data_IF_100140098992
#
_entry.id   IF_100140098992
#
_cell.length_a   1.000
_cell.length_b   1.000
_cell.length_c   1.000
_cell.angle_alpha   90.00
_cell.angle_beta   90.00
_cell.angle_gamma   90.00
#
_symmetry.space_group_name_H-M   'P 1'
#
loop_
_entity.id
_entity.type
_entity.pdbx_description
1 polymer ?
#
# COMPACT_ATOMS: atom_id res chain seq x y z
N UNK A 1 27.57 -43.58 -6.11
CA UNK A 1 27.14 -43.23 -7.08
C UNK A 1 25.11 -43.30 -7.24
N UNK A 2 24.48 -44.19 -6.26
CA UNK A 2 23.10 -44.02 -5.91
C UNK A 2 22.74 -42.85 -5.75
N UNK A 3 23.82 -41.99 -4.13
CA UNK A 3 23.67 -40.62 -4.44
C UNK A 3 23.39 -39.16 -5.13
N UNK A 4 24.24 -39.59 -6.34
CA UNK A 4 24.66 -38.40 -7.49
C UNK A 4 23.40 -38.64 -7.65
N UNK A 5 22.85 -39.53 -8.39
CA UNK A 5 21.64 -40.14 -9.30
C UNK A 5 20.49 -39.43 -9.15
N UNK A 6 19.86 -39.79 -7.17
CA UNK A 6 19.18 -39.04 -6.55
C UNK A 6 18.96 -37.09 -6.63
N UNK A 7 20.47 -36.95 -6.53
CA UNK A 7 20.72 -35.74 -5.87
C UNK A 7 20.53 -34.72 -7.48
N UNK A 8 20.96 -35.61 -8.63
CA UNK A 8 20.22 -34.93 -9.88
C UNK A 8 19.07 -34.72 -10.22
N UNK A 9 18.11 -36.33 -10.18
CA UNK A 9 16.78 -35.59 -10.10
C UNK A 9 16.04 -35.42 -9.39
N UNK A 10 16.58 -34.68 -7.98
CA UNK A 10 16.02 -33.68 -7.24
C UNK A 10 16.28 -32.83 -7.80
N UNK A 11 17.63 -31.67 -8.81
CA UNK A 11 17.98 -31.02 -9.19
C UNK A 11 17.12 -30.51 -10.57
N UNK A 12 16.42 -31.31 -11.58
CA UNK A 12 15.88 -31.56 -12.60
C UNK A 12 14.45 -31.43 -12.37
N UNK A 13 13.80 -31.72 -11.12
CA UNK A 13 13.28 -31.29 -10.34
C UNK A 13 12.10 -29.97 -10.23
N UNK A 14 13.53 -29.60 -9.32
CA UNK A 14 13.21 -28.58 -8.87
C UNK A 14 13.37 -27.33 -10.09
N UNK A 15 14.14 -27.55 -11.14
CA UNK A 15 14.55 -26.63 -12.42
C UNK A 15 12.52 -26.41 -13.18
N UNK A 16 12.30 -28.00 -13.62
CA UNK A 16 11.08 -27.44 -13.83
C UNK A 16 10.24 -27.00 -12.83
N UNK A 17 9.90 -27.36 -11.75
CA UNK A 17 8.83 -26.18 -11.12
C UNK A 17 9.16 -25.04 -11.13
N UNK A 18 10.57 -24.45 -11.23
CA UNK A 18 11.00 -22.91 -11.55
C UNK A 18 10.64 -22.33 -12.91
N UNK A 19 10.87 -23.31 -14.07
CA UNK A 19 9.98 -23.21 -15.11
C UNK A 19 8.77 -23.50 -15.39
N UNK A 20 8.02 -23.80 -14.56
CA UNK A 20 6.59 -23.64 -14.66
C UNK A 20 6.03 -22.28 -14.01
N UNK A 21 7.09 -21.98 -12.84
CA UNK A 21 6.86 -20.57 -12.07
C UNK A 21 6.72 -18.95 -12.90
N UNK A 22 7.74 -19.33 -13.45
CA UNK A 22 8.40 -18.28 -14.87
C UNK A 22 6.87 -18.21 -15.68
N UNK A 23 6.38 -19.60 -16.63
CA UNK A 23 5.29 -19.38 -17.30
C UNK A 23 3.63 -18.70 -16.57
N UNK A 24 3.73 -18.94 -15.19
CA UNK A 24 2.54 -18.63 -14.85
C UNK A 24 2.70 -17.16 -14.42
N UNK A 25 4.11 -16.65 -14.18
CA UNK A 25 3.90 -14.85 -13.86
C UNK A 25 3.63 -13.85 -15.22
N UNK A 26 4.32 -14.71 -16.36
CA UNK A 26 4.16 -14.25 -17.38
C UNK A 26 2.78 -14.49 -18.33
N UNK A 27 1.99 -15.39 -17.83
CA UNK A 27 0.47 -15.52 -18.43
C UNK A 27 0.11 -14.82 -16.91
N UNK A 28 0.40 -14.37 -16.08
CA UNK A 28 -0.65 -13.40 -15.28
C UNK A 28 -0.09 -12.07 -15.38
N UNK A 29 1.05 -11.69 -16.24
CA UNK A 29 1.16 -10.35 -16.80
C UNK A 29 0.44 -9.98 -17.95
N UNK A 30 0.44 -11.07 -18.71
CA UNK A 30 -0.94 -10.98 -19.78
C UNK A 30 -2.00 -10.70 -19.90
N UNK A 31 -2.42 -11.25 -18.43
CA UNK A 31 -3.88 -11.38 -18.08
C UNK A 31 -3.99 -9.59 -17.35
N UNK A 32 -3.04 -8.96 -16.77
CA UNK A 32 -2.75 -7.81 -16.03
C UNK A 32 -3.01 -6.64 -17.10
N UNK A 33 -2.13 -6.98 -18.28
CA UNK A 33 -2.10 -6.23 -19.37
C UNK A 33 -3.25 -6.35 -20.55
N UNK A 34 -3.92 -7.00 -20.50
CA UNK A 34 -5.18 -7.44 -21.28
C UNK A 34 -6.60 -6.55 -20.64
N UNK A 35 -6.73 -7.03 -19.06
CA UNK A 35 -7.72 -6.25 -18.42
C UNK A 35 -7.04 -4.56 -18.23
N UNK A 36 -6.11 -3.81 -17.79
CA UNK A 36 -5.57 -2.68 -18.21
C UNK A 36 -5.82 -2.38 -19.65
N UNK A 37 -6.13 -2.40 -20.38
CA UNK A 37 -6.47 -2.91 -21.58
C UNK A 37 -7.92 -2.38 -21.90
N UNK A 38 -8.22 -3.70 -21.31
CA UNK A 38 -10.31 -3.10 -21.57
C UNK A 38 -10.85 -1.72 -20.48
N UNK A 39 -9.95 -1.65 -19.57
CA UNK A 39 -10.37 -0.33 -18.28
C UNK A 39 -10.07 0.55 -19.26
N UNK A 40 -9.32 0.69 -19.54
CA UNK A 40 -8.60 1.86 -20.87
C UNK A 40 -9.93 2.34 -21.34
N UNK A 41 -10.46 1.14 -22.11
CA UNK A 41 -11.25 1.37 -23.45
C UNK A 41 -12.73 1.85 -22.84
N UNK A 42 -13.09 1.04 -21.37
CA UNK A 42 -14.52 1.22 -21.01
C UNK A 42 -14.24 2.90 -20.12
N UNK A 43 -13.10 3.34 -20.04
CA UNK A 43 -12.99 4.95 -19.57
C UNK A 43 -13.03 5.62 -20.78
N UNK A 44 -12.96 5.03 -22.00
CA UNK A 44 -12.91 6.03 -23.31
C UNK A 44 -11.34 6.54 -23.24
N UNK A 45 -10.14 5.89 -22.56
CA UNK A 45 -8.63 6.31 -22.56
C UNK A 45 -8.08 6.22 -24.01
N UNK A 46 -8.82 5.44 -24.71
CA UNK A 46 -8.29 4.12 -25.67
C UNK A 46 -9.36 4.30 -26.56
N UNK A 47 -9.52 4.23 -27.88
CA UNK A 47 -10.42 3.73 -29.07
C UNK A 47 -10.37 2.96 -28.84
N UNK A 48 -11.30 1.95 -29.10
CA UNK A 48 -11.08 0.16 -29.72
C UNK A 48 -11.00 0.20 -31.21
N UNK A 49 -10.09 -0.83 -31.46
CA UNK A 49 -9.62 -0.93 -32.58
C UNK A 49 -10.92 -1.53 -33.62
N UNK A 50 -11.94 -2.21 -33.16
CA UNK A 50 -13.20 -2.56 -33.63
C UNK A 50 -13.63 -2.52 -32.44
N UNK A 51 -15.13 -2.89 -32.69
CA UNK A 51 -15.88 -3.57 -31.77
C UNK A 51 -15.83 -5.22 -31.19
N UNK A 52 -15.42 -5.70 -32.22
CA UNK A 52 -15.05 -7.13 -32.47
C UNK A 52 -13.92 -7.49 -31.83
N UNK A 53 -12.63 -6.80 -31.88
CA UNK A 53 -11.81 -6.84 -31.04
C UNK A 53 -12.14 -6.91 -30.30
N UNK A 54 -12.61 -5.65 -29.35
CA UNK A 54 -13.59 -5.42 -28.13
C UNK A 54 -13.78 -6.95 -27.16
N UNK A 55 -14.70 -6.98 -27.48
CA UNK A 55 -15.24 -8.54 -27.59
C UNK A 55 -14.76 -9.64 -27.34
N UNK A 56 -13.97 -9.68 -27.96
CA UNK A 56 -12.61 -10.86 -27.81
C UNK A 56 -11.57 -10.60 -26.81
N UNK A 57 -11.39 -9.37 -26.69
CA UNK A 57 -9.96 -8.99 -25.47
C UNK A 57 -10.99 -9.62 -24.36
N UNK A 58 -12.07 -9.01 -24.40
CA UNK A 58 -13.16 -8.86 -23.23
C UNK A 58 -13.26 -10.27 -22.83
N UNK A 59 -13.55 -11.33 -24.03
CA UNK A 59 -14.07 -12.35 -23.56
C UNK A 59 -12.07 -13.13 -22.96
N UNK A 60 -11.37 -13.36 -23.61
CA UNK A 60 -10.19 -13.50 -23.22
C UNK A 60 -9.78 -13.27 -21.83
N UNK A 61 -9.86 -11.99 -21.51
CA UNK A 61 -9.71 -11.60 -20.06
C UNK A 61 -10.51 -12.06 -19.08
N UNK A 62 -11.77 -12.03 -19.20
CA UNK A 62 -12.86 -12.72 -18.52
C UNK A 62 -12.48 -14.20 -18.52
N UNK A 63 -12.34 -15.22 -19.39
CA UNK A 63 -11.98 -16.95 -19.28
C UNK A 63 -10.33 -16.79 -18.46
N UNK A 64 -9.82 -16.00 -18.71
CA UNK A 64 -8.40 -16.08 -17.66
C UNK A 64 -8.33 -15.92 -16.28
N UNK A 65 -9.16 -14.88 -16.09
CA UNK A 65 -9.54 -14.16 -14.78
C UNK A 65 -10.26 -15.86 -14.52
N UNK A 66 -11.33 -16.61 -14.88
CA UNK A 66 -11.79 -17.38 -14.64
C UNK A 66 -11.01 -18.91 -13.92
N UNK A 67 -9.87 -18.78 -14.92
CA UNK A 67 -8.91 -19.51 -14.79
C UNK A 67 -8.13 -19.57 -13.67
N UNK A 68 -7.44 -18.30 -13.56
CA UNK A 68 -6.69 -18.21 -12.30
C UNK A 68 -7.35 -18.28 -11.30
N UNK A 69 -8.62 -17.62 -10.84
CA UNK A 69 -9.65 -18.09 -9.91
C UNK A 69 -9.99 -19.37 -9.49
N UNK A 70 -10.02 -20.12 -10.47
CA UNK A 70 -10.09 -21.96 -10.32
C UNK A 70 -8.55 -22.55 -9.67
N UNK A 71 -7.52 -21.60 -10.42
CA UNK A 71 -6.20 -22.12 -9.88
C UNK A 71 -5.75 -21.74 -8.18
N UNK A 72 -6.18 -20.54 -8.06
CA UNK A 72 -6.10 -19.81 -6.35
C UNK A 72 -7.00 -20.80 -5.48
N UNK A 73 -8.21 -20.92 -5.85
CA UNK A 73 -9.03 -22.16 -4.57
C UNK A 73 -8.68 -23.39 -4.52
N UNK A 74 -7.65 -24.08 -5.56
CA UNK A 74 -7.05 -25.23 -5.36
C UNK A 74 -5.27 -24.82 -5.00
N UNK A 75 -4.84 -23.93 -4.91
CA UNK A 75 -3.40 -23.25 -4.48
C UNK A 75 -3.72 -23.17 -2.66
N UNK A 76 -5.00 -22.67 -2.58
CA UNK A 76 -5.00 -22.86 -0.92
C UNK A 76 -5.05 -24.26 -0.58
N UNK A 77 -5.59 -25.30 -0.92
CA UNK A 77 -5.18 -26.77 -0.28
C UNK A 77 -3.52 -27.25 -0.53
N UNK A 78 -2.80 -26.74 -1.75
CA UNK A 78 -1.40 -27.26 -1.81
C UNK A 78 -0.77 -25.81 -0.49
N UNK A 79 -1.19 -24.74 -0.44
CA UNK A 79 -0.35 -24.16 0.66
C UNK A 79 -0.12 -24.46 1.89
N UNK A 80 -1.58 -25.29 2.48
CA UNK A 80 -1.86 -25.87 3.53
C UNK A 80 -1.04 -27.06 3.81
N UNK A 81 -0.81 -27.71 2.77
CA UNK A 81 -0.23 -29.01 3.06
C UNK A 81 1.60 -28.78 3.18
N UNK A 82 1.69 -27.79 1.83
CA UNK A 82 3.61 -27.47 2.24
C UNK A 82 3.36 -26.96 3.47
N UNK A 83 2.65 -26.45 4.00
CA UNK A 83 3.05 -25.15 5.70
C UNK A 83 2.64 -26.84 6.43
N UNK A 84 1.96 -27.75 6.45
CA UNK A 84 1.90 -29.04 7.40
C UNK A 84 3.10 -30.37 6.92
N UNK A 85 3.57 -29.89 5.87
CA UNK A 85 4.72 -31.22 5.42
C UNK A 85 5.89 -30.88 5.96
N UNK A 86 6.22 -29.93 6.02
CA UNK A 86 8.20 -29.54 6.11
C UNK A 86 8.54 -28.62 6.78
N UNK A 87 7.82 -27.15 7.46
CA UNK A 87 8.30 -26.55 7.81
C UNK A 87 8.90 -27.04 9.14
N UNK A 88 7.87 -28.76 10.57
CA UNK A 88 8.53 -28.24 11.70
C UNK A 88 9.54 -29.09 11.55
N UNK A 89 10.22 -29.61 10.29
CA UNK A 89 11.15 -30.45 10.37
C UNK A 89 12.77 -29.90 10.13
N UNK A 90 12.76 -28.33 9.70
CA UNK A 90 13.78 -27.74 9.46
C UNK A 90 14.13 -26.75 10.41
N UNK A 91 13.09 -26.39 11.78
CA UNK A 91 13.46 -25.56 13.12
C UNK A 91 13.07 -26.62 14.08
N UNK A 92 14.70 -27.43 14.83
CA UNK A 92 14.29 -27.90 15.63
C UNK A 92 13.54 -27.25 17.18
N UNK A 93 13.41 -28.15 18.09
CA UNK A 93 12.27 -27.42 19.05
C UNK A 93 12.67 -26.39 19.80
N UNK A 94 11.81 -25.22 19.66
CA UNK A 94 12.21 -23.71 20.25
C UNK A 94 12.38 -24.35 21.83
N UNK A 95 13.42 -23.34 22.66
CA UNK A 95 12.93 -24.14 23.83
C UNK A 95 12.52 -22.43 24.57
N UNK A 96 11.27 -22.31 24.53
CA UNK A 96 10.97 -21.37 25.82
C UNK A 96 9.63 -22.34 26.30
N UNK A 97 9.25 -22.91 27.40
CA UNK A 97 8.18 -23.58 27.75
C UNK A 97 6.82 -22.82 27.90
N UNK A 98 5.76 -23.57 27.87
CA UNK A 98 4.58 -22.64 28.28
C UNK A 98 4.28 -21.86 30.00
N UNK A 99 5.65 -21.46 30.97
CA UNK A 99 5.42 -21.13 31.74
C UNK A 99 5.34 -19.55 32.13
N UNK A 100 5.86 -18.90 30.83
CA UNK A 100 6.35 -17.73 30.86
C UNK A 100 4.51 -16.64 30.39
N UNK A 101 3.73 -17.31 30.05
CA UNK A 101 2.38 -16.70 29.27
C UNK A 101 1.45 -16.51 30.29
N UNK A 102 1.57 -16.74 31.75
CA UNK A 102 0.62 -16.89 32.74
C UNK A 102 1.28 -16.26 33.84
N UNK A 103 2.29 -15.37 33.42
CA UNK A 103 3.18 -14.24 34.53
C UNK A 103 3.13 -12.92 33.71
N UNK A 104 3.08 -12.78 32.37
CA UNK A 104 2.89 -11.62 31.76
C UNK A 104 1.82 -10.62 31.56
N UNK A 105 0.47 -11.80 31.59
CA UNK A 105 -0.83 -11.07 31.59
C UNK A 105 -1.02 -10.54 32.87
N UNK A 106 -0.49 -10.94 33.93
CA UNK A 106 -0.92 -10.03 35.11
C UNK A 106 0.22 -8.78 35.59
N UNK A 107 0.81 -8.52 34.44
CA UNK A 107 1.97 -7.51 34.75
C UNK A 107 1.77 -6.47 34.07
N UNK A 108 1.09 -6.36 33.17
CA UNK A 108 0.36 -5.56 32.01
C UNK A 108 -0.83 -4.19 32.88
N UNK A 109 -1.54 -4.89 33.82
CA UNK A 109 -2.56 -3.92 34.41
C UNK A 109 -1.97 -3.18 35.67
N UNK A 110 -0.87 -3.19 36.19
CA UNK A 110 -0.28 -2.17 37.22
C UNK A 110 0.81 -0.99 36.73
N UNK A 111 1.23 -1.21 35.41
CA UNK A 111 1.95 -0.28 34.27
C UNK A 111 1.18 0.97 33.57
N UNK A 112 -0.33 0.80 33.40
CA UNK A 112 -0.84 1.70 32.77
C UNK A 112 -0.89 3.28 33.40
N UNK A 113 0.48 3.97 32.48
CA UNK A 113 0.24 5.61 32.98
C UNK A 113 -0.87 6.17 33.08
N UNK A 114 -1.78 6.41 34.16
CA UNK A 114 -2.71 7.60 33.65
C UNK A 114 -2.12 9.14 33.07
N UNK A 115 -3.31 8.83 32.05
CA UNK A 115 -2.82 10.43 31.23
C UNK A 115 -4.04 11.09 31.32
N UNK A 116 -3.95 12.15 32.12
CA UNK A 116 -4.94 13.37 32.11
C UNK A 116 -5.35 13.66 30.86
N UNK A 117 -6.95 13.66 30.34
CA UNK A 117 -7.62 14.23 29.26
C UNK A 117 -6.60 15.64 28.97
N UNK A 118 -6.07 15.53 27.90
CA UNK A 118 -5.40 16.73 27.39
C UNK A 118 -6.68 17.88 26.67
N UNK A 119 -6.65 19.19 27.19
CA UNK A 119 -7.56 19.81 26.34
C UNK A 119 -6.66 20.60 25.66
N UNK A 120 -7.65 20.49 23.67
CA UNK A 120 -7.22 21.19 22.68
C UNK A 120 -6.58 19.79 21.91
N UNK A 121 -6.91 18.73 21.35
CA UNK A 121 -6.48 18.15 20.23
C UNK A 121 -6.64 19.59 19.14
N UNK A 122 -6.01 20.31 18.68
CA UNK A 122 -6.03 20.85 17.21
C UNK A 122 -5.98 20.42 16.44
N UNK A 123 -7.67 20.25 16.07
CA UNK A 123 -8.32 19.50 14.61
C UNK A 123 -8.20 20.69 13.60
N UNK A 124 -6.84 19.97 12.73
CA UNK A 124 -6.41 21.03 11.79
C UNK A 124 -7.91 20.70 10.64
N UNK A 125 -8.98 21.79 10.97
CA UNK A 125 -10.14 21.71 10.32
C UNK A 125 -9.57 22.35 8.41
N UNK A 126 -9.82 21.25 7.60
CA UNK A 126 -9.59 21.80 6.48
C UNK A 126 -11.21 22.82 6.06
N UNK A 127 -10.89 24.32 6.06
CA UNK A 127 -11.76 25.44 5.52
C UNK A 127 -12.47 25.01 4.50
N UNK A 128 -13.54 24.77 4.45
CA UNK A 128 -14.43 24.67 3.27
C UNK A 128 -15.13 25.80 3.23
N UNK A 129 -14.92 26.33 1.79
CA UNK A 129 -15.85 27.58 1.23
C UNK A 129 -15.02 28.25 -0.32
N UNK A 130 -13.60 27.83 0.01
CA UNK A 130 -12.67 28.43 -1.31
C UNK A 130 -12.05 27.27 -1.96
N UNK A 131 -12.32 26.75 -3.07
CA UNK A 131 -11.68 25.52 -3.62
C UNK A 131 -10.35 25.77 -3.04
N UNK A 132 -9.69 24.17 -2.83
CA UNK A 132 -8.66 24.28 -2.32
C UNK A 132 -7.44 25.14 -2.68
N UNK A 133 -6.42 25.38 -1.95
CA UNK A 133 -5.48 26.25 -2.58
C UNK A 133 -4.38 26.66 -3.51
N UNK A 134 -4.82 25.12 -3.79
CA UNK A 134 -3.81 23.93 -4.94
C UNK A 134 -4.79 23.33 -6.16
N UNK A 135 -6.19 24.01 -5.96
CA UNK A 135 -6.93 23.11 -6.94
C UNK A 135 -6.33 23.76 -8.39
N UNK A 136 -5.75 22.98 -9.24
CA UNK A 136 -5.38 23.53 -10.82
C UNK A 136 -3.80 23.94 -11.27
N UNK A 137 -3.08 23.47 -9.88
CA UNK A 137 -1.54 23.99 -9.94
C UNK A 137 -1.02 22.89 -10.73
N UNK A 138 0.05 23.09 -11.32
CA UNK A 138 1.00 21.96 -12.14
C UNK A 138 1.80 21.13 -10.91
N UNK A 139 2.10 20.44 -11.02
CA UNK A 139 2.93 19.61 -10.08
C UNK A 139 3.99 20.02 -9.34
N UNK A 140 4.63 21.00 -10.20
CA UNK A 140 5.59 21.72 -9.65
C UNK A 140 4.87 22.88 -8.67
N UNK A 141 4.08 23.70 -9.24
CA UNK A 141 3.36 24.68 -8.20
C UNK A 141 2.64 24.15 -7.34
N UNK A 142 2.34 22.23 -7.19
CA UNK A 142 1.65 21.49 -6.20
C UNK A 142 3.09 21.30 -5.16
N UNK A 143 3.81 20.91 -5.30
CA UNK A 143 5.01 20.86 -4.37
C UNK A 143 5.64 21.69 -3.92
N UNK A 144 5.80 22.95 -4.65
CA UNK A 144 5.91 24.27 -3.91
C UNK A 144 5.21 24.52 -2.88
N UNK A 145 3.81 24.43 -3.41
CA UNK A 145 2.83 24.76 -2.53
C UNK A 145 3.33 23.84 -1.00
N UNK A 146 3.37 22.83 -0.86
CA UNK A 146 3.14 21.85 -0.67
C UNK A 146 4.67 21.94 0.59
N UNK A 147 5.69 22.09 0.33
CA UNK A 147 6.77 22.65 0.97
C UNK A 147 6.43 23.84 1.82
N UNK A 148 6.11 24.41 1.52
CA UNK A 148 5.55 26.04 1.76
C UNK A 148 4.65 25.36 3.27
N UNK A 149 4.06 24.77 2.91
CA UNK A 149 2.23 24.02 3.87
C UNK A 149 3.03 23.78 5.19
N UNK A 150 4.03 22.77 5.13
CA UNK A 150 4.85 21.72 5.85
C UNK A 150 6.21 22.15 6.53
N UNK A 151 6.74 23.70 6.15
CA UNK A 151 7.15 24.39 6.89
C UNK A 151 6.80 24.97 8.05
N UNK A 152 5.61 25.38 7.53
CA UNK A 152 4.55 26.31 8.55
C UNK A 152 3.92 25.14 9.82
N UNK A 153 3.71 24.02 9.43
CA UNK A 153 3.27 22.98 10.07
C UNK A 153 4.47 22.34 11.47
N UNK A 154 6.02 22.77 10.90
CA UNK A 154 6.52 21.96 11.26
C UNK A 154 6.98 20.57 11.32
N UNK A 155 6.33 19.73 10.38
CA UNK A 155 6.48 18.68 10.37
C UNK A 155 7.76 18.19 9.03
N UNK A 156 8.23 17.36 9.22
CA UNK A 156 9.42 17.24 8.65
C UNK A 156 9.71 15.82 7.44
N UNK A 157 8.65 16.41 6.57
CA UNK A 157 8.02 16.15 5.24
C UNK A 157 9.09 16.49 4.12
N UNK A 158 9.08 15.42 2.96
CA UNK A 158 9.85 16.50 1.54
C UNK A 158 9.14 16.03 0.54
N UNK A 159 8.75 16.77 -0.87
CA UNK A 159 8.39 16.25 -1.85
C UNK A 159 9.56 16.54 -2.39
N UNK A 160 9.82 15.42 -3.31
CA UNK A 160 11.23 15.77 -4.79
C UNK A 160 10.35 14.99 -5.91
N UNK A 161 10.33 15.58 -7.28
CA UNK A 161 10.71 14.72 -8.32
C UNK A 161 11.96 13.85 -8.19
N UNK A 162 11.41 12.41 -8.73
CA UNK A 162 12.83 11.41 -9.44
C UNK A 162 12.81 11.80 -10.72
N UNK A 163 14.14 11.99 -11.29
CA UNK A 163 14.24 11.97 -12.65
C UNK A 163 14.50 10.36 -13.05
N UNK A 164 13.32 9.75 -13.69
CA UNK A 164 13.42 8.15 -14.01
C UNK A 164 14.17 8.57 -15.41
N UNK A 165 14.99 8.09 -15.48
CA UNK A 165 15.98 7.64 -17.12
C UNK A 165 15.06 7.12 -18.13
N UNK A 166 14.17 6.76 -18.21
CA UNK A 166 13.12 6.03 -19.31
C UNK A 166 12.18 7.45 -19.76
N UNK A 167 12.23 7.34 -21.09
CA UNK A 167 10.99 8.05 -21.95
C UNK A 167 9.74 7.86 -21.64
N UNK A 168 9.49 7.50 -20.76
CA UNK A 168 7.87 7.56 -20.34
C UNK A 168 7.02 8.48 -19.78
N UNK A 169 5.60 8.72 -20.41
CA UNK A 169 4.75 9.93 -20.06
C UNK A 169 4.76 9.72 -18.38
N UNK A 170 4.83 9.12 -17.49
CA UNK A 170 4.93 9.06 -16.09
C UNK A 170 5.68 9.92 -15.04
N UNK A 171 5.37 10.75 -14.41
CA UNK A 171 6.11 11.62 -13.49
C UNK A 171 6.63 10.95 -12.16
N UNK A 172 7.75 10.59 -11.55
CA UNK A 172 7.89 9.57 -10.42
C UNK A 172 7.96 10.77 -8.99
N UNK A 173 7.21 10.73 -8.41
CA UNK A 173 7.42 11.52 -7.04
C UNK A 173 8.12 10.90 -5.81
N UNK A 174 8.66 11.23 -5.13
CA UNK A 174 9.23 11.10 -3.84
C UNK A 174 9.04 11.68 -2.28
N UNK A 175 7.67 11.26 -1.97
CA UNK A 175 7.87 12.40 -0.15
C UNK A 175 8.29 11.51 0.69
N UNK A 176 9.48 12.04 1.27
CA UNK A 176 9.84 11.11 2.27
C UNK A 176 9.36 11.74 3.62
N UNK A 177 8.96 11.05 4.43
CA UNK A 177 8.36 11.36 6.05
C UNK A 177 9.41 10.93 6.46
N UNK A 178 10.52 12.02 7.18
CA UNK A 178 11.35 12.12 8.10
C UNK A 178 11.24 10.80 9.35
N UNK A 179 12.31 9.57 9.22
CA UNK A 179 12.30 8.64 10.18
C UNK A 179 11.31 7.99 10.42
N UNK A 180 10.25 7.79 9.46
CA UNK A 180 8.97 7.15 9.25
C UNK A 180 8.94 6.31 7.95
N UNK A 181 8.68 6.91 6.83
CA UNK A 181 8.54 6.31 5.83
C UNK A 181 8.95 6.98 4.73
N UNK A 182 8.98 6.19 3.08
CA UNK A 182 9.48 6.82 2.06
C UNK A 182 8.16 6.47 0.73
N UNK A 183 6.97 7.17 0.21
CA UNK A 183 6.35 7.03 -0.44
C UNK A 183 6.65 7.77 -1.81
N UNK A 184 6.25 6.46 -2.93
CA UNK A 184 7.15 7.06 -4.25
C UNK A 184 5.29 7.26 -4.94
N UNK A 185 5.03 8.03 -5.63
CA UNK A 185 4.06 8.38 -6.60
C UNK A 185 4.31 8.53 -7.61
N UNK A 186 3.79 7.64 -8.90
CA UNK A 186 4.34 7.52 -9.76
C UNK A 186 2.73 7.88 -10.50
N UNK A 187 3.15 9.42 -11.53
CA UNK A 187 1.22 10.08 -11.89
C UNK A 187 1.54 11.09 -13.53
N UNK A 188 0.61 10.89 -14.00
CA UNK A 188 0.38 11.43 -15.68
C UNK A 188 0.07 12.97 -15.52
N UNK A 189 0.77 13.72 -15.92
CA UNK A 189 0.73 14.69 -15.74
C UNK A 189 0.03 15.38 -17.46
N UNK A 190 -0.89 16.26 -17.65
CA UNK A 190 -1.28 16.65 -18.44
C UNK A 190 -0.57 17.30 -19.22
N UNK A 191 -0.72 18.15 -20.60
CA UNK A 191 -0.08 19.11 -21.46
C UNK A 191 0.06 20.84 -20.43
N UNK A 192 -0.61 21.00 -19.42
CA UNK A 192 -0.18 22.00 -18.80
C UNK A 192 0.41 21.68 -17.48
N UNK A 193 1.14 20.45 -17.43
CA UNK A 193 2.02 19.81 -16.64
C UNK A 193 0.86 19.77 -15.63
N UNK A 194 -0.47 19.48 -15.08
CA UNK A 194 -1.26 19.16 -13.73
C UNK A 194 -1.37 17.90 -14.14
N UNK A 195 -1.57 17.46 -12.55
CA UNK A 195 -1.51 15.80 -12.49
C UNK A 195 -2.83 15.59 -13.03
N UNK A 196 -2.91 14.18 -13.53
CA UNK A 196 -4.55 13.86 -14.75
C UNK A 196 -4.98 12.82 -13.63
N UNK A 197 -3.79 11.70 -13.53
CA UNK A 197 -4.13 10.53 -12.65
C UNK A 197 -2.87 9.99 -11.67
N UNK A 198 -3.06 9.06 -11.13
CA UNK A 198 -1.75 8.63 -9.75
C UNK A 198 -2.48 7.18 -10.79
N UNK A 199 -0.94 6.63 -11.25
CA UNK A 199 -1.24 5.34 -11.32
C UNK A 199 -0.76 4.10 -10.78
N UNK A 200 0.21 4.60 -9.41
CA UNK A 200 1.16 3.55 -8.68
C UNK A 200 0.99 4.83 -7.46
N UNK A 201 0.53 3.98 -6.55
CA UNK A 201 1.29 4.83 -4.89
C UNK A 201 1.99 3.53 -4.08
N UNK A 202 3.17 3.75 -3.72
CA UNK A 202 3.29 2.58 -2.86
C UNK A 202 3.99 3.58 -1.73
N UNK A 203 4.26 2.43 -0.66
CA UNK A 203 4.50 3.49 0.66
C UNK A 203 5.94 2.07 1.22
N UNK A 204 6.99 2.61 1.79
CA UNK A 204 8.07 1.99 2.29
C UNK A 204 8.41 2.30 3.43
N UNK A 205 9.33 1.36 4.37
CA UNK A 205 10.04 2.00 5.65
C UNK A 205 11.36 2.91 5.45
N UNK A 206 11.47 4.36 6.13
CA UNK A 206 12.65 4.94 6.26
C UNK A 206 13.80 4.40 5.50
N UNK A 207 14.49 3.42 5.87
CA UNK A 207 15.55 2.36 5.91
C UNK A 207 15.75 1.47 4.54
N UNK A 208 14.10 1.18 3.85
CA UNK A 208 13.97 0.34 2.82
C UNK A 208 14.44 0.82 1.19
N UNK A 209 15.42 0.06 0.98
CA UNK A 209 16.01 0.61 -0.61
C UNK A 209 14.99 -1.03 -1.81
N UNK A 210 13.81 -0.12 -1.70
CA UNK A 210 13.17 -0.77 -2.90
C UNK A 210 13.05 -0.20 -3.89
N UNK A 211 12.53 -0.57 -5.04
CA UNK A 211 11.92 -0.04 -6.39
C UNK A 211 10.92 0.44 -6.47
N UNK A 212 10.54 1.56 -7.58
CA UNK A 212 8.71 1.66 -7.39
C UNK A 212 7.96 1.10 -7.44
N UNK A 213 8.27 -0.09 -8.38
CA UNK A 213 7.18 -1.18 -9.10
C UNK A 213 7.40 -2.64 -7.78
N UNK A 214 8.17 -2.67 -7.00
CA UNK A 214 8.28 -3.55 -5.74
C UNK A 214 7.36 -3.51 -4.75
N UNK A 215 7.02 -3.54 -3.78
CA UNK A 215 6.09 -3.51 -2.61
C UNK A 215 7.30 -3.34 -1.21
N UNK A 216 7.17 -3.06 -0.41
CA UNK A 216 7.54 -3.30 1.11
C UNK A 216 8.17 -4.50 1.52
N UNK A 217 8.85 -4.80 2.09
CA UNK A 217 9.20 -5.57 2.97
C UNK A 217 8.38 -6.36 4.29
N UNK A 218 7.60 -5.05 4.42
CA UNK A 218 7.33 -4.72 5.81
C UNK A 218 5.77 -4.47 5.88
N UNK A 219 5.11 -5.45 6.74
CA UNK A 219 3.60 -5.69 6.34
C UNK A 219 2.83 -4.34 6.86
N UNK A 220 3.17 -3.48 7.62
CA UNK A 220 2.71 -2.22 7.77
C UNK A 220 2.61 -1.26 7.01
N UNK A 221 3.74 -1.14 6.00
CA UNK A 221 3.70 0.04 4.60
C UNK A 221 3.12 -1.38 3.45
N UNK A 222 3.00 -2.06 3.15
CA UNK A 222 1.80 -2.76 2.45
C UNK A 222 0.67 -2.48 2.71
N UNK A 223 0.18 -2.44 3.95
CA UNK A 223 -0.92 -2.20 4.14
C UNK A 223 -1.01 -0.46 4.08
N UNK A 224 -0.09 0.16 4.22
CA UNK A 224 -0.55 1.49 3.83
C UNK A 224 -0.66 2.01 2.59
N UNK A 225 0.36 1.52 1.39
CA UNK A 225 0.14 1.02 -0.14
C UNK A 225 -1.56 0.66 -0.22
N UNK A 226 -1.95 -0.18 -0.34
CA UNK A 226 -2.92 -0.70 -0.24
C UNK A 226 -4.77 0.09 0.29
N UNK A 227 -3.93 1.22 1.44
CA UNK A 227 -5.62 1.65 1.64
C UNK A 227 -5.06 3.13 1.06
N UNK A 228 -3.73 3.69 0.58
CA UNK A 228 -3.78 4.19 -0.40
C UNK A 228 -4.25 4.21 -1.96
N UNK A 229 -4.41 3.15 -2.46
CA UNK A 229 -5.24 2.77 -3.40
C UNK A 229 -6.64 3.15 -3.22
N UNK A 230 -7.23 3.15 -2.33
CA UNK A 230 -8.31 3.28 -1.85
C UNK A 230 -8.80 5.09 -1.84
N UNK A 231 -7.68 5.20 -0.84
CA UNK A 231 -7.34 7.32 -0.79
C UNK A 231 -7.40 7.63 -2.42
N UNK A 232 -6.77 7.14 -3.22
CA UNK A 232 -6.60 7.67 -4.51
C UNK A 232 -8.19 7.62 -5.81
N UNK A 233 -8.43 7.40 -5.66
CA UNK A 233 -9.51 6.66 -5.90
C UNK A 233 -10.80 7.34 -5.57
N UNK A 234 -10.55 7.66 -4.22
CA UNK A 234 -11.73 8.49 -3.61
C UNK A 234 -11.43 9.53 -3.97
N UNK A 235 -9.89 10.49 -4.01
CA UNK A 235 -9.73 12.00 -4.37
C UNK A 235 -9.93 11.89 -5.92
N UNK A 236 -10.03 11.14 -6.19
CA UNK A 236 -9.95 10.96 -8.06
C UNK A 236 -11.48 11.38 -8.32
N UNK A 237 -12.82 10.67 -7.64
CA UNK A 237 -13.90 10.77 -7.94
C UNK A 237 -14.49 12.20 -7.55
N UNK A 238 -14.03 12.66 -6.45
CA UNK A 238 -14.32 14.00 -5.52
C UNK A 238 -13.44 14.78 -6.29
N UNK A 239 -12.67 15.22 -6.23
CA UNK A 239 -11.56 16.20 -6.35
C UNK A 239 -10.79 15.89 -7.01
N UNK A 240 -10.55 15.77 -8.79
CA UNK A 240 -9.32 15.39 -9.43
C UNK A 240 -8.37 16.60 -9.81
N UNK A 241 -9.05 17.54 -9.85
CA UNK A 241 -8.56 18.85 -9.83
C UNK A 241 -7.06 19.26 -8.86
N UNK A 242 -7.53 18.44 -7.68
CA UNK A 242 -6.54 18.73 -6.47
C UNK A 242 -6.38 17.43 -5.97
N UNK A 243 -6.24 16.32 -6.44
CA UNK A 243 -5.35 15.08 -6.66
C UNK A 243 -4.06 14.79 -5.87
N UNK A 244 -3.45 15.51 -6.54
CA UNK A 244 -1.85 15.57 -5.96
C UNK A 244 -2.09 16.60 -4.64
N UNK A 245 -2.47 17.68 -4.55
CA UNK A 245 -2.30 18.21 -3.09
C UNK A 245 -2.84 17.32 -1.80
N UNK A 246 -4.32 16.74 -2.20
CA UNK A 246 -4.53 15.83 -1.27
C UNK A 246 -3.96 14.41 -0.96
N UNK A 247 -3.07 13.67 -1.57
CA UNK A 247 -2.23 12.98 -1.73
C UNK A 247 -0.72 13.34 -0.84
N UNK A 248 -0.46 14.72 -1.23
CA UNK A 248 0.48 14.96 -0.23
C UNK A 248 -0.09 15.47 0.74
N UNK A 249 -0.99 15.91 1.50
CA UNK A 249 -1.52 16.22 2.51
C UNK A 249 -1.40 15.03 3.37
N UNK A 250 -2.41 14.22 3.09
CA UNK A 250 -2.58 12.91 3.33
C UNK A 250 -1.57 11.76 3.64
N UNK A 251 -0.51 11.61 2.57
CA UNK A 251 0.41 10.80 3.11
C UNK A 251 1.47 12.10 4.13
N UNK A 252 1.32 13.53 4.56
CA UNK A 252 1.92 13.83 5.36
C UNK A 252 1.83 13.62 6.68
N UNK A 253 0.53 13.17 6.80
CA UNK A 253 -0.39 12.60 8.44
C UNK A 253 0.29 11.56 8.88
N UNK A 254 1.08 11.02 8.10
CA UNK A 254 2.23 9.54 8.46
C UNK A 254 2.75 9.63 9.79
N UNK A 255 3.71 11.28 9.26
CA UNK A 255 4.68 11.72 10.30
C UNK A 255 4.45 11.44 11.66
N UNK A 256 3.09 11.05 12.32
CA UNK A 256 2.82 10.26 13.63
C UNK A 256 2.52 9.02 13.78
N UNK A 257 2.70 8.47 12.62
CA UNK A 257 1.84 6.83 12.30
C UNK A 257 2.59 6.00 13.70
N UNK A 258 3.70 6.27 14.24
CA UNK A 258 3.89 5.40 15.66
C UNK A 258 3.79 5.92 16.60
N UNK A 259 3.45 6.85 17.00
CA UNK A 259 3.10 8.20 18.40
C UNK A 259 1.45 8.32 18.54
N UNK A 260 0.69 8.65 17.08
CA UNK A 260 -0.45 9.41 17.15
C UNK A 260 -1.19 8.67 17.93
N UNK A 261 -2.06 8.95 19.30
CA UNK A 261 -3.23 8.65 20.16
C UNK A 261 -4.49 8.32 18.86
N UNK A 262 -5.27 7.25 18.96
CA UNK A 262 -6.38 6.81 18.37
C UNK A 262 -7.57 8.08 18.93
N UNK A 263 -8.16 8.76 17.96
CA UNK A 263 -9.46 10.06 18.03
C UNK A 263 -10.42 9.01 18.30
N UNK A 264 -10.60 7.47 18.75
CA UNK A 264 -11.56 7.08 19.10
C UNK A 264 -11.71 6.85 20.94
N UNK A 265 -10.58 6.56 21.08
CA UNK A 265 -10.35 5.94 22.72
C UNK A 265 -9.24 6.45 23.60
N UNK A 266 -8.29 7.58 22.38
CA UNK A 266 -7.64 8.49 23.03
C UNK A 266 -6.21 7.35 23.94
N UNK A 267 -6.30 6.13 23.57
CA UNK A 267 -5.05 5.11 23.79
C UNK A 267 -3.79 5.26 22.36
N UNK A 268 -3.05 4.89 22.77
CA UNK A 268 -1.97 5.04 21.26
C UNK A 268 -2.46 4.01 20.80
N UNK A 269 -1.99 4.03 19.41
CA UNK A 269 -2.22 3.22 18.27
C UNK A 269 -1.49 1.78 18.99
N UNK A 270 -2.47 0.29 18.83
CA UNK A 270 -1.61 -0.46 19.08
C UNK A 270 -2.69 -1.89 18.40
N UNK A 271 -2.31 -3.10 17.37
CA UNK A 271 -3.33 -3.79 16.51
C UNK A 271 -3.64 -4.98 17.37
N UNK A 272 -4.62 -4.67 16.95
CA UNK A 272 -5.94 -5.76 17.57
C UNK A 272 -5.65 -7.42 16.75
N UNK A 273 -4.88 -8.13 16.47
CA UNK A 273 -4.58 -9.15 15.90
C UNK A 273 -3.22 -9.76 16.21
N UNK A 274 -2.88 -10.99 16.57
CA UNK A 274 -2.16 -12.00 16.83
C UNK A 274 -1.04 -11.95 16.23
N UNK A 275 -1.39 -12.24 14.46
CA UNK A 275 -0.94 -11.87 13.57
C UNK A 275 0.07 -10.10 12.95
N UNK A 276 -0.25 -9.21 13.76
CA UNK A 276 0.13 -8.14 13.57
C UNK A 276 0.29 -7.46 14.79
N UNK A 277 0.81 -8.29 15.77
CA UNK A 277 0.70 -8.12 16.96
C UNK A 277 1.90 -6.58 17.83
N UNK A 278 2.65 -6.35 16.70
CA UNK A 278 4.20 -5.77 16.78
C UNK A 278 3.53 -4.35 15.77
N UNK A 279 3.04 -4.37 14.63
CA UNK A 279 2.82 -3.23 13.80
C UNK A 279 1.86 -1.77 14.33
N UNK A 280 2.00 -0.17 13.91
CA UNK A 280 1.19 0.66 14.89
C UNK A 280 -0.09 0.49 13.93
N UNK A 281 -1.05 0.96 14.29
CA UNK A 281 -2.49 1.02 13.89
C UNK A 281 -1.79 2.02 12.13
N UNK A 282 -2.10 1.78 10.72
CA UNK A 282 -1.97 2.35 9.67
C UNK A 282 -3.12 2.91 9.14
N UNK A 283 -4.37 2.87 9.88
CA UNK A 283 -5.03 3.35 9.26
C UNK A 283 -5.80 5.22 9.31
N UNK A 284 -5.43 6.12 8.67
CA UNK A 284 -5.54 7.42 9.04
C UNK A 284 -6.90 7.48 7.62
N UNK A 285 -7.82 7.70 8.37
CA UNK A 285 -9.39 7.97 7.27
C UNK A 285 -9.13 8.66 6.18
N UNK A 286 -9.74 9.22 4.93
CA UNK A 286 -9.74 10.29 3.96
C UNK A 286 -11.11 10.36 3.35
N UNK A 287 -11.99 10.34 4.43
CA UNK A 287 -13.95 10.90 4.01
C UNK A 287 -13.90 12.45 4.29
N UNK A 288 -15.53 12.43 4.11
CA UNK A 288 -15.83 14.20 3.85
C UNK A 288 -15.14 14.99 4.66
N UNK A 289 -14.98 14.33 6.11
CA UNK A 289 -14.67 15.66 7.01
C UNK A 289 -13.38 15.91 7.00
N UNK A 290 -12.58 15.81 5.84
CA UNK A 290 -10.92 15.99 5.56
C UNK A 290 -9.95 15.57 6.83
N UNK A 291 -10.83 14.44 7.53
CA UNK A 291 -10.28 14.28 9.05
C UNK A 291 -9.57 12.70 8.57
N UNK A 292 -7.92 12.85 8.06
CA UNK A 292 -7.07 12.18 8.17
C UNK A 292 -6.85 11.46 9.77
N UNK A 293 -7.88 11.08 10.66
CA UNK A 293 -7.47 10.78 12.12
C UNK A 293 -6.90 9.23 12.29
N UNK A 294 -6.09 9.28 13.01
CA UNK A 294 -5.64 7.77 13.10
C UNK A 294 -6.88 7.00 14.42
N UNK A 295 -7.53 6.08 13.58
CA UNK A 295 -8.47 4.71 14.54
C UNK A 295 -7.36 4.03 14.67
N UNK A 296 -7.63 3.29 15.64
CA UNK A 296 -8.23 1.73 15.75
C UNK A 296 -9.44 1.05 14.67
N UNK A 297 -8.67 -0.52 14.23
CA UNK A 297 -9.51 -0.31 13.31
C UNK A 297 -11.13 -0.79 13.88
N UNK A 298 -11.02 -1.00 15.31
CA UNK A 298 -12.40 -1.62 16.15
C UNK A 298 -12.95 -0.41 16.30
N UNK A 299 -12.45 1.10 16.55
CA UNK A 299 -13.03 2.21 16.94
C UNK A 299 -13.50 3.32 16.01
N UNK A 300 -13.08 2.86 14.93
CA UNK A 300 -14.21 3.29 13.56
C UNK A 300 -15.46 2.95 13.75
N UNK A 301 -16.84 3.62 14.25
CA UNK A 301 -17.73 3.48 14.28
C UNK A 301 -17.71 4.06 12.91
N UNK A 302 -18.98 2.90 12.37
CA UNK A 302 -19.52 2.76 10.94
C UNK A 302 -20.40 4.16 11.32
#
# INVERSE_FOLDING_TARGET
MAEQEDIAAALEKTQNAIHDVELMINSLNDVRLSVHHVFHILQGRSPPLSGAAFRENAKFTYTALESLAKLAINSEGLLNDAQSTELPKLLGPSPISLETKQKEAQQEDKNAIPTKPLPGVVVATFESEKGPEYANLSVEDTLRWFERKVRKSGTKVRASRLETQQSFPFSTLKVNVSGVMNAFIVLEANKKGRCQSISRLVVFGAGEENSVWEDSSHLVFKKISQIAVGAVDYFMDRTPRSLLGLVLEWISMYSTLFTAPCSGCGKHLYFDSQQFKHLPPTLYTYDEQGMALPFHPACQKK
#
